data_IF_060308561078
#
_entry.id   IF_060308561078
#
_cell.length_a   1.000
_cell.length_b   1.000
_cell.length_c   1.000
_cell.angle_alpha   90.00
_cell.angle_beta   90.00
_cell.angle_gamma   90.00
#
_symmetry.space_group_name_H-M   'P 1'
#
loop_
_entity.id
_entity.type
_entity.pdbx_description
1 polymer ?
#
# COMPACT_ATOMS: atom_id res chain seq x y z
N UNK A 1 -11.46 17.11 36.43
CA UNK A 1 -12.66 16.69 35.70
C UNK A 1 -12.86 17.11 34.60
N UNK A 2 -12.33 17.03 33.40
CA UNK A 2 -13.01 17.97 32.32
C UNK A 2 -13.07 17.27 31.34
N UNK A 3 -14.30 17.17 30.91
CA UNK A 3 -14.64 15.80 30.17
C UNK A 3 -14.44 16.56 28.47
N UNK A 4 -13.50 15.42 28.03
CA UNK A 4 -13.00 15.63 26.91
C UNK A 4 -14.41 15.12 25.35
N UNK A 5 -15.30 16.00 25.61
CA UNK A 5 -16.38 14.94 24.17
C UNK A 5 -15.33 14.85 23.05
N UNK A 6 -15.05 13.68 22.80
CA UNK A 6 -14.86 13.29 20.68
C UNK A 6 -16.07 14.04 19.86
N UNK A 7 -14.88 15.08 19.35
CA UNK A 7 -15.80 15.96 18.11
C UNK A 7 -15.66 14.61 16.98
N UNK A 8 -16.70 14.08 17.26
CA UNK A 8 -17.21 12.96 16.22
C UNK A 8 -16.89 13.73 14.87
N UNK A 9 -15.77 14.09 14.08
CA UNK A 9 -15.49 14.71 12.39
C UNK A 9 -17.11 14.14 11.66
N UNK A 10 -17.29 15.68 11.23
CA UNK A 10 -19.38 15.23 10.42
C UNK A 10 -18.61 14.65 9.21
N UNK A 11 -17.49 14.47 8.33
CA UNK A 11 -16.93 13.66 7.28
C UNK A 11 -16.68 12.09 7.63
N UNK A 12 -16.51 12.17 8.76
CA UNK A 12 -16.56 10.19 9.71
C UNK A 12 -18.43 10.29 9.62
N UNK A 13 -19.05 10.91 9.81
CA UNK A 13 -20.71 10.69 9.58
C UNK A 13 -21.23 10.59 8.24
N UNK A 14 -20.48 11.18 7.11
CA UNK A 14 -20.87 11.02 6.38
C UNK A 14 -20.34 10.13 5.37
N UNK A 15 -19.30 9.57 5.68
CA UNK A 15 -18.50 8.51 5.66
C UNK A 15 -18.90 7.23 5.62
N UNK A 16 -19.72 7.36 6.96
CA UNK A 16 -20.70 6.21 7.64
C UNK A 16 -22.38 5.53 6.97
N UNK A 17 -22.39 7.02 6.54
CA UNK A 17 -23.62 6.98 5.67
C UNK A 17 -23.56 7.30 4.62
N UNK A 18 -22.47 7.18 3.41
CA UNK A 18 -21.70 7.05 2.11
C UNK A 18 -22.58 5.64 1.69
N UNK A 19 -22.83 4.28 2.46
CA UNK A 19 -23.19 3.13 2.01
C UNK A 19 -24.56 3.33 1.88
N UNK A 20 -24.99 3.70 3.30
CA UNK A 20 -26.55 3.67 3.27
C UNK A 20 -27.09 4.62 2.21
N UNK A 21 -26.43 5.84 1.85
CA UNK A 21 -26.88 6.80 0.68
C UNK A 21 -27.09 6.10 -0.83
N UNK A 22 -25.72 5.23 -0.68
CA UNK A 22 -25.58 4.56 -1.77
C UNK A 22 -26.74 3.07 -2.34
N UNK A 23 -26.60 2.68 -0.58
CA UNK A 23 -27.81 1.36 -0.68
C UNK A 23 -29.46 2.16 -1.10
N UNK A 24 -29.37 3.58 -0.46
CA UNK A 24 -30.91 4.14 -0.86
C UNK A 24 -31.52 4.40 -2.63
N UNK A 25 -29.94 5.13 -2.62
CA UNK A 25 -29.98 5.48 -4.24
C UNK A 25 -29.84 4.11 -5.57
N UNK A 26 -28.78 3.30 -4.94
CA UNK A 26 -29.25 1.70 -5.38
C UNK A 26 -29.97 0.78 -5.38
N UNK A 27 -30.86 0.62 -4.43
CA UNK A 27 -32.27 0.07 -4.17
C UNK A 27 -33.29 0.03 -5.46
N UNK A 28 -32.89 1.44 -6.03
CA UNK A 28 -34.04 1.48 -7.48
C UNK A 28 -33.46 0.93 -8.28
N UNK A 29 -32.04 0.58 -8.30
CA UNK A 29 -31.25 -0.60 -9.47
C UNK A 29 -31.05 -1.81 -8.59
N UNK A 30 -32.43 -2.92 -8.86
CA UNK A 30 -32.88 -3.41 -8.51
C UNK A 30 -31.09 -5.21 -8.55
N UNK A 31 -30.90 -5.81 -7.42
CA UNK A 31 -30.51 -6.59 -7.12
C UNK A 31 -28.91 -6.87 -6.58
N UNK A 32 -28.31 -5.62 -5.60
CA UNK A 32 -27.40 -5.62 -4.97
C UNK A 32 -26.99 -5.14 -3.85
N UNK A 33 -28.19 -5.07 -2.86
CA UNK A 33 -28.28 -4.65 -1.45
C UNK A 33 -27.64 -5.71 -0.97
N UNK A 34 -27.78 -6.91 -0.88
CA UNK A 34 -26.97 -8.39 0.25
C UNK A 34 -25.48 -7.77 -0.29
N UNK A 35 -24.78 -7.83 -1.36
CA UNK A 35 -23.19 -8.03 -1.44
C UNK A 35 -22.80 -6.91 -1.42
N UNK A 36 -23.26 -5.62 -1.10
CA UNK A 36 -22.64 -4.19 -0.60
C UNK A 36 -22.73 -4.47 1.19
N UNK A 37 -23.49 -5.21 1.78
CA UNK A 37 -23.56 -5.13 3.20
C UNK A 37 -22.11 -5.98 3.41
N UNK A 38 -21.75 -7.66 2.72
CA UNK A 38 -20.75 -8.40 2.82
C UNK A 38 -19.49 -7.31 2.63
N UNK A 39 -19.78 -6.66 1.51
CA UNK A 39 -17.86 -5.99 0.79
C UNK A 39 -18.20 -4.86 1.93
N UNK A 40 -19.32 -4.19 2.74
CA UNK A 40 -18.41 -3.61 3.90
C UNK A 40 -17.88 -3.70 5.09
N UNK A 41 -18.52 -5.26 5.40
CA UNK A 41 -17.97 -6.09 6.62
C UNK A 41 -16.45 -6.76 5.90
N UNK A 42 -15.96 -7.08 4.84
CA UNK A 42 -14.50 -7.35 4.21
C UNK A 42 -13.55 -6.17 4.40
N UNK A 43 -14.27 -5.03 3.77
CA UNK A 43 -13.31 -3.57 3.93
C UNK A 43 -12.74 -3.30 5.29
N UNK A 44 -13.89 -3.49 5.98
CA UNK A 44 -13.33 -2.97 7.54
C UNK A 44 -12.63 -4.22 8.23
N UNK A 45 -12.06 -5.37 7.53
CA UNK A 45 -11.17 -6.50 7.81
C UNK A 45 -9.96 -6.30 7.16
N UNK A 46 -10.06 -6.00 5.92
CA UNK A 46 -9.19 -5.33 5.30
C UNK A 46 -8.27 -4.43 5.10
N UNK A 47 -8.70 -3.06 5.51
CA UNK A 47 -7.72 -2.22 6.18
C UNK A 47 -7.14 -2.39 7.52
N UNK A 48 -7.86 -3.42 8.56
CA UNK A 48 -6.79 -3.79 9.72
C UNK A 48 -5.83 -4.41 9.18
N UNK A 49 -6.03 -5.83 8.44
CA UNK A 49 -5.04 -6.62 7.40
C UNK A 49 -3.82 -6.00 7.10
N UNK A 50 -4.41 -5.07 5.79
CA UNK A 50 -3.30 -4.29 5.48
C UNK A 50 -2.44 -3.02 6.51
N UNK A 51 -2.93 -2.40 7.35
CA UNK A 51 -2.26 -1.79 8.18
C UNK A 51 -0.92 -2.61 9.23
N UNK A 52 -1.52 -3.92 9.12
CA UNK A 52 -0.54 -5.08 9.54
C UNK A 52 0.89 -5.13 8.50
N UNK A 53 0.46 -5.28 8.04
CA UNK A 53 1.82 -5.63 6.66
C UNK A 53 3.01 -4.42 6.05
N UNK A 54 2.17 -3.32 6.08
CA UNK A 54 2.70 -2.15 5.88
C UNK A 54 4.03 -1.27 6.51
N UNK A 55 3.57 -1.54 8.08
CA UNK A 55 4.24 -1.05 9.26
C UNK A 55 5.60 -1.87 9.48
N UNK A 56 6.25 -2.81 8.94
CA UNK A 56 7.06 -3.85 9.28
C UNK A 56 7.39 -5.05 8.49
N UNK A 57 7.46 -4.74 7.21
CA UNK A 57 8.04 -5.61 6.33
C UNK A 57 9.70 -5.51 5.99
N UNK A 58 10.16 -6.50 5.85
CA UNK A 58 11.58 -6.16 5.77
C UNK A 58 11.86 -6.47 4.27
N UNK A 59 13.00 -5.44 4.10
CA UNK A 59 12.96 -5.37 2.57
C UNK A 59 14.26 -5.91 2.30
N UNK A 60 13.48 -7.66 1.65
CA UNK A 60 14.16 -8.16 1.29
C UNK A 60 13.82 -7.91 -1.15
N UNK A 61 15.06 -7.06 -0.70
CA UNK A 61 15.82 -7.16 -2.45
C UNK A 61 16.11 -8.47 -2.76
N UNK A 62 15.28 -8.89 -3.83
CA UNK A 62 15.86 -10.28 -4.18
C UNK A 62 15.97 -9.53 -5.90
N UNK A 63 17.19 -9.41 -6.00
CA UNK A 63 17.42 -9.05 -7.92
C UNK A 63 19.07 -9.95 -7.84
N UNK A 64 19.07 -11.25 -8.55
CA UNK A 64 20.57 -11.40 -8.79
C UNK A 64 21.62 -12.87 -8.62
N UNK A 65 20.60 -14.06 -9.05
CA UNK A 65 20.95 -15.01 -9.37
C UNK A 65 20.72 -16.13 -10.46
N UNK A 66 20.65 -16.28 -11.75
CA UNK A 66 22.23 -16.53 -12.32
C UNK A 66 22.40 -15.82 -13.59
N UNK A 67 23.10 -15.42 -14.57
CA UNK A 67 23.71 -15.42 -15.72
C UNK A 67 24.84 -16.32 -16.14
N UNK A 68 24.58 -17.00 -17.11
CA UNK A 68 26.10 -17.62 -17.70
C UNK A 68 25.16 -19.01 -18.92
N UNK A 69 26.23 -18.82 -20.04
CA UNK A 69 25.25 -19.46 -21.14
C UNK A 69 25.56 -20.94 -21.63
N UNK A 70 24.96 -21.55 -22.18
CA UNK A 70 25.06 -22.86 -23.13
C UNK A 70 23.54 -22.62 -24.31
N UNK A 71 24.21 -22.80 -25.74
CA UNK A 71 23.47 -23.77 -26.63
C UNK A 71 22.01 -24.31 -26.88
N UNK A 72 21.74 -24.06 -27.97
CA UNK A 72 20.44 -24.65 -28.79
C UNK A 72 20.77 -26.10 -28.77
N UNK A 73 19.54 -26.83 -28.61
CA UNK A 73 19.36 -27.66 -29.45
C UNK A 73 18.04 -28.49 -28.94
N UNK A 74 16.40 -28.70 -29.60
CA UNK A 74 15.86 -29.92 -29.61
C UNK A 74 15.60 -30.73 -28.45
N UNK A 75 14.32 -31.01 -28.03
CA UNK A 75 13.12 -32.40 -27.92
C UNK A 75 12.35 -32.32 -27.61
N UNK A 76 11.34 -33.05 -28.92
CA UNK A 76 9.86 -33.16 -28.76
C UNK A 76 9.54 -33.65 -27.91
N UNK A 77 8.28 -33.86 -27.24
CA UNK A 77 7.51 -35.07 -26.47
C UNK A 77 6.16 -34.92 -27.21
N UNK A 78 5.83 -35.79 -27.85
CA UNK A 78 4.21 -36.22 -27.95
C UNK A 78 3.08 -36.63 -26.92
N UNK A 79 2.26 -36.07 -26.85
CA UNK A 79 0.93 -36.92 -26.09
C UNK A 79 -0.08 -36.75 -27.49
N UNK A 80 -0.31 -38.09 -27.93
CA UNK A 80 -1.28 -38.82 -28.74
C UNK A 80 -2.66 -38.82 -28.33
N UNK A 81 -3.73 -38.37 -28.71
CA UNK A 81 -4.90 -39.10 -28.68
C UNK A 81 -5.69 -39.58 -29.85
N UNK A 82 -5.85 -40.95 -29.91
CA UNK A 82 -5.83 -41.95 -30.76
C UNK A 82 -7.57 -41.85 -31.17
N UNK A 83 -7.57 -41.98 -32.85
CA UNK A 83 -8.30 -42.11 -33.55
C UNK A 83 -9.10 -43.77 -33.65
N UNK A 84 -10.09 -43.81 -33.64
CA UNK A 84 -10.47 -45.04 -33.82
C UNK A 84 -11.69 -45.12 -34.65
N UNK A 85 -11.48 -45.10 -35.97
CA UNK A 85 -11.96 -45.42 -37.28
C UNK A 85 -12.68 -46.94 -37.27
N UNK A 86 -13.72 -46.96 -36.90
CA UNK A 86 -14.30 -48.26 -37.66
C UNK A 86 -15.72 -47.93 -38.65
N UNK A 87 -15.01 -48.97 -39.57
CA UNK A 87 -15.45 -48.79 -40.89
C UNK A 87 -17.16 -50.08 -41.18
N UNK A 88 -17.57 -49.99 -42.43
CA UNK A 88 -18.80 -50.41 -43.10
C UNK A 88 -20.25 -50.97 -42.08
N UNK A 89 -21.19 -51.00 -43.16
CA UNK A 89 -21.07 -51.09 -44.67
C UNK A 89 -22.61 -50.22 -45.16
N UNK A 90 -22.35 -50.20 -46.81
CA UNK A 90 -23.30 -49.42 -47.32
C UNK A 90 -24.19 -50.56 -47.81
N UNK A 91 -25.49 -50.49 -48.27
CA UNK A 91 -26.78 -50.88 -48.29
C UNK A 91 -27.63 -50.11 -48.97
N UNK A 92 -28.14 -50.48 -50.36
CA UNK A 92 -28.40 -49.53 -51.39
C UNK A 92 -29.81 -50.65 -51.26
N UNK A 93 -30.78 -49.70 -51.13
CA UNK A 93 -32.04 -49.71 -51.41
C UNK A 93 -33.64 -48.65 -51.71
N UNK A 94 -33.26 -48.88 -53.34
CA UNK A 94 -34.74 -48.22 -53.87
C UNK A 94 -35.23 -47.10 -53.60
N UNK A 95 -35.73 -45.77 -54.38
CA UNK A 95 -36.79 -45.02 -54.55
C UNK A 95 -37.94 -45.27 -54.26
N UNK A 96 -38.87 -44.76 -53.21
CA UNK A 96 -40.26 -44.91 -53.40
C UNK A 96 -40.83 -43.51 -52.56
N UNK A 97 -41.23 -43.24 -53.97
CA UNK A 97 -41.77 -41.26 -53.76
C UNK A 97 -42.78 -41.74 -52.48
N UNK A 98 -42.86 -41.03 -51.90
CA UNK A 98 -44.02 -40.97 -51.01
C UNK A 98 -44.14 -39.43 -50.99
N UNK A 99 -45.25 -38.78 -51.36
CA UNK A 99 -45.89 -37.25 -51.06
C UNK A 99 -46.01 -36.92 -49.90
N UNK A 100 -44.62 -35.98 -49.02
CA UNK A 100 -44.86 -35.01 -47.69
C UNK A 100 -44.60 -34.06 -48.45
N UNK A 101 -45.86 -33.08 -47.91
CA UNK A 101 -46.02 -31.61 -47.95
C UNK A 101 -44.79 -30.61 -47.81
N UNK A 102 -44.56 -29.34 -48.11
CA UNK A 102 -44.06 -28.67 -48.01
C UNK A 102 -43.92 -28.27 -46.34
N UNK A 103 -42.90 -28.51 -45.55
CA UNK A 103 -43.05 -28.16 -44.24
C UNK A 103 -42.15 -26.88 -44.79
N UNK A 104 -43.19 -25.34 -44.13
CA UNK A 104 -42.25 -24.08 -44.62
C UNK A 104 -41.34 -24.09 -43.25
N UNK A 105 -40.06 -23.91 -44.98
CA UNK A 105 -38.76 -22.92 -44.10
C UNK A 105 -38.93 -21.88 -42.92
N UNK A 106 -39.04 -22.28 -41.69
CA UNK A 106 -39.13 -21.07 -40.82
C UNK A 106 -37.75 -21.36 -40.28
N UNK A 107 -36.70 -21.10 -40.71
CA UNK A 107 -35.86 -21.04 -40.01
C UNK A 107 -35.16 -19.81 -40.06
N UNK A 108 -35.54 -19.04 -38.99
CA UNK A 108 -36.25 -17.51 -38.68
C UNK A 108 -34.44 -17.48 -38.36
N UNK A 109 -33.87 -17.04 -39.06
CA UNK A 109 -32.38 -16.47 -38.93
C UNK A 109 -32.17 -15.11 -37.83
N UNK A 110 -32.49 -15.62 -36.29
CA UNK A 110 -31.65 -15.06 -35.39
C UNK A 110 -30.60 -13.94 -35.64
N UNK A 111 -30.77 -12.61 -36.06
CA UNK A 111 -30.04 -11.90 -36.06
C UNK A 111 -29.83 -11.19 -34.83
N UNK A 112 -28.41 -11.84 -34.39
CA UNK A 112 -27.85 -11.70 -33.04
C UNK A 112 -27.35 -9.73 -32.80
N UNK A 113 -28.68 -8.99 -32.33
CA UNK A 113 -28.75 -7.60 -32.00
C UNK A 113 -27.27 -7.85 -31.49
N UNK A 114 -26.54 -7.28 -31.62
CA UNK A 114 -25.20 -6.68 -30.88
C UNK A 114 -25.53 -5.40 -30.42
N UNK A 115 -26.49 -5.14 -29.72
CA UNK A 115 -26.27 -3.84 -29.53
C UNK A 115 -25.98 -3.87 -28.08
N UNK A 116 -24.82 -3.33 -28.27
CA UNK A 116 -23.46 -2.91 -26.78
C UNK A 116 -24.99 -2.18 -25.90
N UNK A 117 -25.27 -2.09 -25.01
CA UNK A 117 -26.57 -1.02 -24.60
C UNK A 117 -25.29 0.24 -23.94
N UNK A 118 -25.67 0.74 -25.09
CA UNK A 118 -24.93 2.12 -24.59
C UNK A 118 -25.63 2.85 -23.52
N UNK A 119 -25.49 2.74 -22.59
CA UNK A 119 -25.70 3.00 -20.87
C UNK A 119 -25.53 4.49 -21.54
N UNK A 120 -26.45 5.66 -21.39
CA UNK A 120 -25.99 6.55 -21.38
C UNK A 120 -26.31 7.71 -19.94
N UNK A 121 -25.49 7.70 -19.22
CA UNK A 121 -25.71 8.06 -18.07
C UNK A 121 -26.89 9.40 -18.09
N UNK A 122 -27.48 9.38 -16.82
CA UNK A 122 -28.55 9.94 -16.72
C UNK A 122 -28.20 11.50 -16.34
N UNK A 123 -28.87 12.50 -17.05
CA UNK A 123 -28.68 14.32 -16.40
C UNK A 123 -28.01 14.03 -14.61
N UNK A 124 -28.52 13.03 -13.66
CA UNK A 124 -28.18 12.82 -12.52
C UNK A 124 -27.12 12.44 -12.14
N UNK A 125 -26.69 11.31 -12.71
CA UNK A 125 -25.65 10.74 -12.68
C UNK A 125 -24.42 11.86 -13.02
N UNK A 126 -24.52 12.59 -14.11
CA UNK A 126 -23.12 14.16 -14.53
C UNK A 126 -23.37 14.63 -12.55
N UNK A 127 -24.65 15.11 -12.29
CA UNK A 127 -24.70 15.68 -11.06
C UNK A 127 -24.03 15.69 -9.93
N UNK A 128 -23.91 14.10 -9.82
CA UNK A 128 -23.93 13.22 -8.75
C UNK A 128 -22.31 13.20 -9.02
N UNK A 129 -21.52 12.86 -9.78
CA UNK A 129 -19.92 12.83 -10.31
C UNK A 129 -19.54 14.56 -9.82
N UNK A 130 -19.77 14.68 -10.59
CA UNK A 130 -19.81 16.58 -10.10
C UNK A 130 -19.83 17.39 -8.43
N UNK A 131 -20.62 16.87 -8.21
CA UNK A 131 -20.90 16.53 -6.59
C UNK A 131 -19.55 15.62 -6.25
N UNK A 132 -19.53 14.76 -6.32
CA UNK A 132 -18.40 13.39 -5.89
C UNK A 132 -17.05 14.42 -6.01
N UNK A 133 -16.88 15.36 -6.98
CA UNK A 133 -15.29 15.66 -7.51
C UNK A 133 -14.93 17.15 -6.88
N UNK A 134 -16.19 17.84 -6.22
CA UNK A 134 -16.23 19.09 -5.22
C UNK A 134 -15.53 18.92 -4.03
N UNK A 135 -16.76 17.86 -3.57
CA UNK A 135 -16.56 17.18 -2.05
C UNK A 135 -15.10 16.65 -2.46
N UNK A 136 -14.47 15.85 -3.24
CA UNK A 136 -13.52 15.29 -2.94
C UNK A 136 -12.46 16.36 -2.78
N UNK A 137 -12.69 17.29 -3.65
CA UNK A 137 -11.45 18.58 -3.95
C UNK A 137 -11.43 19.38 -2.56
N UNK A 138 -12.40 19.38 -2.31
CA UNK A 138 -12.67 20.31 -0.99
C UNK A 138 -11.96 20.04 0.49
N UNK A 139 -12.50 18.55 0.70
CA UNK A 139 -11.35 17.39 1.50
C UNK A 139 -10.05 17.28 1.28
N UNK A 140 -9.42 17.19 -0.20
CA UNK A 140 -7.96 17.58 -0.16
C UNK A 140 -7.22 18.84 -0.25
N UNK A 141 -7.95 19.65 -0.44
CA UNK A 141 -7.39 20.99 0.14
C UNK A 141 -7.68 21.66 1.56
N UNK A 142 -8.53 21.19 1.80
CA UNK A 142 -8.90 21.14 3.84
C UNK A 142 -7.55 20.75 4.40
N UNK A 143 -7.38 19.43 3.92
CA UNK A 143 -5.94 18.67 4.74
C UNK A 143 -4.68 18.97 3.91
N UNK A 144 -4.74 19.82 3.19
CA UNK A 144 -3.09 20.22 3.09
C UNK A 144 -2.18 20.66 3.87
N UNK A 145 -1.15 19.81 4.62
CA UNK A 145 -0.54 20.59 5.11
C UNK A 145 0.81 20.78 4.54
N UNK A 146 1.80 21.92 5.66
CA UNK A 146 3.40 22.33 5.37
C UNK A 146 3.83 21.32 6.26
N UNK A 147 4.89 20.58 5.42
CA UNK A 147 6.06 20.01 6.09
C UNK A 147 6.92 20.73 7.00
N UNK A 148 7.33 20.56 8.25
CA UNK A 148 8.18 21.29 8.82
C UNK A 148 9.77 20.94 8.77
N UNK A 149 10.19 21.81 8.43
CA UNK A 149 11.44 22.25 8.23
C UNK A 149 11.69 22.32 6.55
N UNK A 150 11.26 21.44 5.34
CA UNK A 150 11.42 21.87 4.29
C UNK A 150 10.42 22.63 3.46
N UNK A 151 8.97 22.85 4.21
CA UNK A 151 8.12 23.93 3.63
C UNK A 151 6.86 23.38 2.50
N UNK A 152 7.29 21.93 2.34
CA UNK A 152 6.69 21.20 1.21
C UNK A 152 5.37 21.01 1.59
N UNK A 153 4.52 21.50 0.43
CA UNK A 153 3.06 21.10 0.97
C UNK A 153 2.64 19.82 0.45
N UNK A 154 1.66 19.20 1.35
CA UNK A 154 1.21 17.95 1.12
C UNK A 154 -0.15 17.27 1.51
N UNK A 155 -0.75 16.34 1.09
CA UNK A 155 -2.21 15.66 2.03
C UNK A 155 -1.80 15.12 2.72
N UNK A 156 -2.01 15.07 4.20
CA UNK A 156 -2.30 14.35 5.18
C UNK A 156 -3.38 13.90 6.18
N UNK A 157 -4.50 13.06 6.33
CA UNK A 157 -5.50 13.17 6.83
C UNK A 157 -5.58 12.51 8.12
N UNK A 158 -4.37 11.98 8.44
CA UNK A 158 -4.36 11.23 9.81
C UNK A 158 -3.50 12.01 10.94
N UNK A 159 -4.28 11.95 11.75
CA UNK A 159 -4.65 12.43 13.17
C UNK A 159 -3.41 11.77 14.03
N UNK A 160 -2.45 12.69 14.56
CA UNK A 160 -1.34 12.03 15.88
C UNK A 160 -1.83 11.34 16.70
N UNK A 161 -3.41 10.94 16.84
CA UNK A 161 -3.78 10.16 17.75
C UNK A 161 -3.88 8.80 17.16
N UNK A 162 -4.11 8.52 15.60
CA UNK A 162 -4.69 7.43 14.95
C UNK A 162 -2.55 7.09 14.96
N UNK A 163 -2.02 8.13 14.21
CA UNK A 163 -0.66 7.79 14.27
C UNK A 163 0.49 7.10 15.76
N UNK A 164 -0.28 7.26 16.74
CA UNK A 164 -0.21 6.78 18.50
C UNK A 164 -0.48 5.15 18.44
N UNK A 165 -1.78 4.98 18.19
CA UNK A 165 -2.51 4.03 17.89
C UNK A 165 -1.31 2.98 17.20
N UNK A 166 -1.46 3.00 15.78
CA UNK A 166 -0.58 2.27 15.02
C UNK A 166 1.27 2.29 15.46
N UNK A 167 1.76 3.17 15.99
CA UNK A 167 2.78 3.42 16.54
C UNK A 167 3.11 2.23 17.62
N UNK A 168 1.79 2.03 18.58
CA UNK A 168 1.58 1.42 20.01
C UNK A 168 1.10 -0.20 19.62
N UNK A 169 0.45 -0.33 18.13
CA UNK A 169 0.54 -1.62 17.57
C UNK A 169 1.52 -2.23 16.91
N UNK A 170 2.30 -1.32 16.39
CA UNK A 170 3.60 -1.93 15.84
C UNK A 170 4.44 -2.30 16.83
N UNK A 171 4.60 -1.62 17.67
CA UNK A 171 5.66 -1.58 18.89
C UNK A 171 5.29 -3.27 19.20
N UNK A 172 4.06 -3.29 19.85
CA UNK A 172 3.74 -4.71 20.60
C UNK A 172 3.68 -6.06 19.32
N UNK A 173 3.92 -5.37 18.39
CA UNK A 173 4.37 -6.68 17.20
C UNK A 173 5.63 -7.27 17.49
N UNK A 174 6.34 -5.36 17.18
CA UNK A 174 7.84 -5.88 17.27
C UNK A 174 8.47 -6.42 18.60
N UNK A 175 8.05 -6.19 19.64
CA UNK A 175 7.79 -6.72 21.06
C UNK A 175 7.89 -8.24 20.61
N UNK A 176 7.11 -8.24 20.70
CA UNK A 176 6.27 -10.07 20.39
C UNK A 176 7.45 -11.23 19.45
N UNK A 177 7.73 -10.17 18.68
CA UNK A 177 9.01 -10.88 17.78
C UNK A 177 10.49 -10.97 17.95
N UNK A 178 10.75 -9.48 18.57
CA UNK A 178 12.07 -9.41 19.03
C UNK A 178 12.40 -9.51 20.59
N UNK A 179 11.62 -9.68 21.51
CA UNK A 179 11.67 -9.05 23.10
C UNK A 179 12.97 -10.32 23.67
N UNK A 180 13.41 -11.18 23.36
CA UNK A 180 14.39 -12.28 23.46
C UNK A 180 16.27 -11.96 22.89
N UNK A 181 15.66 -11.10 21.85
CA UNK A 181 17.19 -10.44 20.74
C UNK A 181 17.48 -9.50 21.30
N UNK A 182 16.76 -8.24 22.44
CA UNK A 182 16.48 -6.96 22.54
C UNK A 182 17.94 -7.26 23.47
N UNK A 183 18.83 -6.11 23.03
CA UNK A 183 20.17 -6.04 23.90
C UNK A 183 19.95 -5.35 25.32
N UNK A 184 20.39 -5.33 26.42
CA UNK A 184 20.15 -4.80 28.32
C UNK A 184 20.67 -3.71 27.62
N UNK A 185 20.41 -2.73 28.61
CA UNK A 185 20.46 -1.24 28.94
C UNK A 185 21.84 -0.96 28.68
N UNK A 186 22.97 -1.92 29.81
CA UNK A 186 24.18 -1.46 29.76
C UNK A 186 25.26 -1.92 28.79
N UNK A 187 24.62 -2.56 27.74
CA UNK A 187 25.67 -3.40 26.88
C UNK A 187 26.13 -2.19 25.76
N UNK A 188 27.03 -2.53 25.82
CA UNK A 188 28.38 -1.09 24.57
C UNK A 188 27.10 -0.69 23.06
N UNK A 189 27.14 -1.80 22.68
CA UNK A 189 26.46 -1.23 21.48
C UNK A 189 24.78 -0.56 21.72
N UNK A 190 24.17 -0.54 22.70
CA UNK A 190 22.79 -0.19 23.31
C UNK A 190 23.24 1.41 23.73
N UNK A 191 24.39 1.50 24.85
CA UNK A 191 25.07 2.49 25.00
C UNK A 191 25.32 3.55 23.78
N UNK A 192 26.19 3.07 22.75
CA UNK A 192 26.56 3.61 22.04
C UNK A 192 25.47 4.69 20.99
N UNK A 193 24.90 3.86 20.57
CA UNK A 193 23.35 4.14 19.86
C UNK A 193 22.34 5.09 20.62
N UNK A 194 22.22 4.72 21.69
CA UNK A 194 21.74 5.99 22.78
C UNK A 194 22.08 6.84 22.78
N UNK A 195 22.99 7.00 23.10
CA UNK A 195 24.03 8.47 23.37
C UNK A 195 23.64 9.16 21.92
N UNK A 196 23.88 8.65 20.41
CA UNK A 196 23.79 9.33 19.13
C UNK A 196 22.64 9.65 19.31
N UNK A 197 21.43 8.78 18.89
CA UNK A 197 19.94 9.18 19.23
C UNK A 197 19.95 10.18 19.96
N UNK A 198 19.82 10.20 21.18
CA UNK A 198 19.71 11.27 22.44
C UNK A 198 19.66 12.66 21.63
N UNK A 199 21.31 12.72 20.83
CA UNK A 199 21.84 14.24 20.39
C UNK A 199 21.06 14.25 19.60
N UNK A 200 20.47 13.83 18.23
CA UNK A 200 19.99 13.92 17.06
C UNK A 200 18.41 14.17 17.26
N UNK A 201 17.75 13.40 18.87
CA UNK A 201 16.22 13.61 18.74
C UNK A 201 16.24 14.91 19.74
N UNK A 202 17.55 15.61 20.66
CA UNK A 202 17.35 16.84 21.14
C UNK A 202 17.71 18.04 19.87
N UNK A 203 18.45 17.71 19.10
CA UNK A 203 18.86 18.30 17.82
C UNK A 203 17.92 18.76 16.89
N UNK A 204 16.83 18.06 16.55
CA UNK A 204 15.35 18.07 16.02
C UNK A 204 14.57 18.70 16.21
N UNK A 205 14.36 19.21 17.71
CA UNK A 205 13.30 19.95 18.21
C UNK A 205 11.77 19.27 18.42
N UNK A 206 12.30 17.67 18.63
CA UNK A 206 11.10 17.10 19.34
C UNK A 206 11.34 16.71 20.78
N UNK A 207 10.48 18.14 21.23
CA UNK A 207 10.45 18.28 22.79
C UNK A 207 9.25 16.76 23.30
N UNK A 208 9.04 16.00 23.06
CA UNK A 208 8.29 14.51 23.45
C UNK A 208 8.99 13.94 24.31
N UNK A 209 8.45 13.64 25.51
CA UNK A 209 9.04 12.99 26.32
C UNK A 209 9.27 11.17 26.53
N UNK A 210 8.77 10.43 25.69
CA UNK A 210 8.86 9.46 25.39
C UNK A 210 9.70 8.33 24.44
N UNK A 211 10.74 9.13 24.05
CA UNK A 211 11.77 8.58 23.42
C UNK A 211 12.47 7.49 23.76
N UNK A 212 12.13 5.98 23.16
CA UNK A 212 13.00 4.96 23.55
C UNK A 212 13.61 4.40 22.74
N UNK A 213 14.84 3.83 22.44
CA UNK A 213 15.91 3.00 21.77
C UNK A 213 16.27 1.61 22.17
N UNK A 214 15.89 0.63 21.08
CA UNK A 214 16.22 -0.52 21.53
C UNK A 214 16.96 -0.53 20.23
N UNK A 215 18.62 -1.78 20.58
CA UNK A 215 18.70 -2.37 19.53
C UNK A 215 18.90 -3.91 20.03
N UNK A 216 18.11 -4.56 18.38
CA UNK A 216 17.89 -5.47 18.43
C UNK A 216 19.68 -6.31 18.47
N UNK A 217 19.85 -7.82 18.82
CA UNK A 217 20.74 -8.64 18.19
C UNK A 217 20.35 -9.04 16.85
N UNK A 218 20.34 -9.03 15.48
CA UNK A 218 20.05 -9.37 14.65
C UNK A 218 21.38 -9.00 13.35
N UNK A 219 21.83 -9.99 12.45
CA UNK A 219 22.40 -9.48 11.44
C UNK A 219 21.82 -8.72 10.52
N UNK A 220 20.49 -8.66 10.89
CA UNK A 220 19.60 -7.85 9.69
C UNK A 220 20.33 -6.21 9.61
N UNK A 221 20.36 -5.59 8.69
CA UNK A 221 20.86 -4.28 8.20
C UNK A 221 19.71 -3.36 8.27
N UNK A 222 19.11 -3.32 9.48
CA UNK A 222 17.90 -2.53 9.15
C UNK A 222 17.75 -1.55 10.74
N UNK A 223 17.04 0.28 10.31
CA UNK A 223 17.07 0.60 11.63
C UNK A 223 15.26 1.30 10.99
N UNK A 224 14.59 1.62 12.38
CA UNK A 224 13.42 2.78 12.06
C UNK A 224 12.67 3.26 13.18
N UNK A 225 12.37 3.93 13.10
CA UNK A 225 11.58 4.66 13.90
C UNK A 225 10.21 4.68 13.98
N UNK A 226 9.28 4.26 15.07
CA UNK A 226 7.82 4.06 14.74
C UNK A 226 7.31 5.58 15.36
N UNK A 227 5.92 5.87 14.80
CA UNK A 227 5.25 6.84 15.23
C UNK A 227 4.76 7.15 16.76
N UNK A 228 5.54 6.70 17.35
CA UNK A 228 5.09 6.65 18.54
C UNK A 228 6.51 6.91 19.79
N UNK A 229 7.38 7.29 18.59
CA UNK A 229 8.66 7.56 19.15
C UNK A 229 9.67 6.88 19.53
N UNK A 230 9.82 5.11 19.27
CA UNK A 230 10.11 3.94 19.90
C UNK A 230 10.76 3.66 18.08
N UNK A 231 12.90 4.02 18.86
CA UNK A 231 13.43 3.51 17.75
C UNK A 231 14.19 2.16 17.93
N UNK A 232 14.18 1.87 16.64
CA UNK A 232 14.90 0.04 16.67
C UNK A 232 16.14 0.08 15.88
N UNK A 233 17.04 -0.41 16.40
CA UNK A 233 18.00 -0.31 15.47
C UNK A 233 18.83 -2.21 15.58
N UNK A 234 18.94 -2.39 14.46
CA UNK A 234 19.58 -3.97 14.33
C UNK A 234 20.86 -4.16 14.39
N UNK A 235 21.61 -4.88 14.98
CA UNK A 235 22.92 -5.04 15.22
C UNK A 235 23.69 -5.23 13.88
N UNK A 236 23.67 -5.67 12.97
CA UNK A 236 23.74 -6.04 11.29
C UNK A 236 24.11 -4.50 11.19
N UNK A 237 23.26 -3.36 11.00
CA UNK A 237 24.03 -2.03 10.69
C UNK A 237 24.94 -1.51 11.03
N UNK A 238 24.96 -1.50 12.28
CA UNK A 238 26.22 -1.05 12.57
C UNK A 238 27.72 -1.26 12.38
N UNK A 239 28.69 -2.41 11.82
CA UNK A 239 29.44 -2.65 11.08
C UNK A 239 29.52 -1.85 10.11
N UNK A 240 28.29 -1.68 8.91
CA UNK A 240 28.19 -0.87 8.22
C UNK A 240 28.09 0.34 8.19
N UNK A 241 28.23 1.17 9.24
CA UNK A 241 27.94 2.36 9.76
C UNK A 241 29.13 2.91 9.37
N UNK A 242 30.14 1.99 9.54
CA UNK A 242 32.01 2.53 9.38
C UNK A 242 32.04 3.19 10.67
N UNK A 243 31.02 4.35 11.39
CA UNK A 243 31.36 5.39 12.55
C UNK A 243 30.23 6.05 13.28
N UNK A 244 30.52 7.15 14.31
CA UNK A 244 29.52 7.43 14.84
C UNK A 244 28.37 8.01 13.96
N UNK A 245 29.21 9.23 12.92
CA UNK A 245 28.77 9.75 12.15
C UNK A 245 27.82 9.16 11.23
N UNK A 246 28.32 8.26 10.42
CA UNK A 246 27.43 7.09 9.51
C UNK A 246 26.40 6.34 10.20
N UNK A 247 26.26 6.16 11.83
CA UNK A 247 25.29 5.90 12.69
C UNK A 247 24.20 7.18 12.71
N UNK A 248 24.68 8.35 12.75
CA UNK A 248 24.03 9.82 12.73
C UNK A 248 23.09 9.93 11.46
N UNK A 249 23.78 9.59 10.89
CA UNK A 249 23.52 9.72 9.15
C UNK A 249 22.32 8.81 9.42
N UNK A 250 22.03 7.42 9.43
CA UNK A 250 20.99 6.72 9.39
C UNK A 250 20.20 7.04 10.48
N UNK A 251 20.83 7.37 12.22
CA UNK A 251 19.31 7.64 12.22
C UNK A 251 18.69 8.62 12.13
N UNK A 252 19.38 10.03 11.68
CA UNK A 252 19.48 11.41 10.98
C UNK A 252 18.00 10.98 10.39
N UNK A 253 18.35 10.30 9.22
CA UNK A 253 17.49 9.64 8.06
C UNK A 253 16.20 9.48 8.61
N UNK A 254 15.80 8.63 9.39
CA UNK A 254 15.08 7.97 10.36
C UNK A 254 14.11 8.50 11.05
N UNK A 255 15.31 9.70 12.17
CA UNK A 255 14.27 10.60 12.98
C UNK A 255 13.69 11.43 11.94
N UNK A 256 14.34 11.80 10.45
CA UNK A 256 13.76 13.19 9.63
C UNK A 256 12.44 12.17 8.81
N UNK A 257 12.25 11.14 9.03
CA UNK A 257 10.93 10.12 8.19
C UNK A 257 9.69 10.35 9.37
N UNK A 258 9.87 10.81 10.54
CA UNK A 258 9.37 10.19 11.99
C UNK A 258 8.93 12.27 12.04
N UNK A 259 9.92 13.18 12.23
CA UNK A 259 9.83 14.67 11.59
C UNK A 259 8.81 15.02 10.72
N UNK A 260 8.83 14.76 9.84
CA UNK A 260 8.21 15.03 8.27
C UNK A 260 7.05 13.93 8.91
N UNK A 261 6.11 12.92 9.39
CA UNK A 261 5.48 12.18 9.06
C UNK A 261 5.02 11.39 8.22
N UNK A 262 6.07 11.08 7.66
CA UNK A 262 6.26 10.20 6.39
C UNK A 262 5.22 8.97 5.75
N UNK A 263 5.23 8.73 6.98
CA UNK A 263 4.11 7.55 7.47
C UNK A 263 2.96 7.49 7.30
N UNK A 264 2.37 8.58 7.47
CA UNK A 264 1.30 9.33 7.81
C UNK A 264 0.68 9.65 6.84
N UNK A 265 1.43 10.59 5.64
CA UNK A 265 1.60 10.96 4.41
C UNK A 265 1.38 9.63 3.88
N UNK A 266 1.89 8.44 3.85
CA UNK A 266 1.75 7.47 2.96
C UNK A 266 0.44 6.85 3.15
N UNK A 267 0.12 6.74 4.31
CA UNK A 267 -1.19 5.84 5.25
C UNK A 267 -2.40 6.94 4.69
N UNK A 268 -2.18 7.98 4.36
CA UNK A 268 -3.06 9.21 4.14
C UNK A 268 -3.67 8.80 2.42
N UNK A 269 -2.69 8.71 1.71
CA UNK A 269 -2.79 8.27 0.45
C UNK A 269 -3.42 6.98 0.18
N UNK A 270 -2.82 6.37 0.95
CA UNK A 270 -3.25 4.66 0.87
C UNK A 270 -4.67 4.86 1.39
N UNK A 271 -5.60 5.85 2.31
CA UNK A 271 -6.90 5.99 2.67
C UNK A 271 -8.05 6.43 1.26
N UNK A 272 -7.14 7.54 0.26
CA UNK A 272 -7.81 8.84 -0.36
C UNK A 272 -7.65 7.49 -1.39
N UNK A 273 -7.28 6.69 -1.72
CA UNK A 273 -7.00 6.17 -3.14
C UNK A 273 -8.39 4.62 -2.71
N UNK A 274 -8.21 4.49 -1.16
CA UNK A 274 -9.55 3.20 -1.30
C UNK A 274 -11.04 3.63 -2.01
N UNK A 275 -11.10 5.07 -1.74
CA UNK A 275 -12.65 5.55 -2.33
C UNK A 275 -12.55 5.31 -3.95
N UNK A 276 -11.97 5.39 -4.82
CA UNK A 276 -11.67 5.41 -6.07
C UNK A 276 -11.90 3.54 -6.03
N UNK A 277 -11.00 2.69 -5.57
CA UNK A 277 -11.07 1.27 -5.26
C UNK A 277 -12.53 0.73 -5.58
N UNK A 278 -13.29 1.06 -4.37
CA UNK A 278 -14.81 0.69 -3.95
C UNK A 278 -15.52 1.11 -5.16
N UNK A 279 -15.30 2.65 -5.75
CA UNK A 279 -16.16 2.59 -6.73
C UNK A 279 -16.21 1.92 -8.00
N UNK A 280 -14.94 1.73 -8.28
CA UNK A 280 -14.63 0.75 -9.29
C UNK A 280 -14.76 -0.68 -9.29
N UNK A 281 -14.75 -1.28 -7.67
CA UNK A 281 -15.47 -2.35 -7.54
C UNK A 281 -16.94 -2.86 -7.62
N UNK A 282 -17.92 -1.18 -7.21
CA UNK A 282 -19.18 -1.39 -7.28
C UNK A 282 -19.48 -1.30 -8.64
N UNK A 283 -18.93 -0.63 -9.62
CA UNK A 283 -19.59 -0.35 -11.02
C UNK A 283 -19.17 -1.67 -11.85
N UNK A 284 -17.53 -1.42 -11.77
CA UNK A 284 -17.33 -2.70 -13.03
C UNK A 284 -17.06 -4.03 -12.40
N UNK A 285 -16.82 -4.28 -11.00
CA UNK A 285 -16.49 -5.38 -10.67
C UNK A 285 -15.26 -5.54 -10.02
N UNK A 286 -15.27 -6.85 -9.11
CA UNK A 286 -14.12 -7.20 -8.16
C UNK A 286 -12.90 -7.59 -8.93
N UNK A 287 -12.68 -7.77 -9.96
CA UNK A 287 -11.51 -8.36 -10.63
C UNK A 287 -10.76 -6.88 -10.92
N UNK A 288 -11.82 -5.54 -11.32
CA UNK A 288 -11.61 -4.53 -11.87
C UNK A 288 -10.81 -3.75 -10.98
N UNK A 289 -11.66 -3.70 -9.48
CA UNK A 289 -11.13 -2.99 -8.09
C UNK A 289 -9.75 -3.19 -7.87
N UNK A 290 -9.37 -4.76 -7.42
CA UNK A 290 -7.88 -5.95 -7.80
C UNK A 290 -6.93 -5.11 -8.75
N UNK A 291 -7.10 -5.38 -9.78
CA UNK A 291 -6.51 -4.45 -10.73
C UNK A 291 -5.99 -3.17 -10.59
N UNK A 292 -6.61 -2.50 -10.18
CA UNK A 292 -7.17 -0.85 -9.95
C UNK A 292 -5.93 -0.68 -8.41
N UNK A 293 -6.08 -1.38 -7.94
CA UNK A 293 -5.52 -1.58 -6.83
C UNK A 293 -4.02 -1.78 -7.20
N UNK A 294 -3.53 -2.82 -7.51
CA UNK A 294 -2.39 -3.42 -7.91
C UNK A 294 -1.26 -2.43 -8.35
N UNK A 295 -2.29 -1.94 -9.70
CA UNK A 295 -1.53 -0.43 -10.63
C UNK A 295 -1.44 0.54 -9.70
N UNK A 296 -2.39 1.34 -9.01
CA UNK A 296 -2.45 2.65 -8.21
C UNK A 296 -1.06 1.87 -6.94
N UNK A 297 -1.23 0.97 -5.96
CA UNK A 297 0.04 0.68 -5.43
C UNK A 297 1.33 1.15 -5.60
N UNK A 298 1.32 0.38 -6.58
CA UNK A 298 2.57 0.35 -7.50
C UNK A 298 2.98 2.16 -7.76
N UNK A 299 2.09 3.03 -8.44
CA UNK A 299 2.48 4.04 -9.43
C UNK A 299 2.40 5.27 -8.48
N UNK A 300 1.46 5.19 -7.32
CA UNK A 300 1.15 6.36 -6.51
C UNK A 300 1.73 6.39 -5.69
N UNK A 301 2.35 5.25 -4.62
CA UNK A 301 2.54 4.97 -3.43
C UNK A 301 3.63 4.31 -3.25
N UNK A 302 4.22 3.54 -4.48
CA UNK A 302 5.56 3.09 -3.61
C UNK A 302 6.24 3.84 -4.79
N UNK A 303 6.19 4.26 -5.84
CA UNK A 303 7.38 4.68 -6.51
C UNK A 303 8.01 6.21 -6.88
N UNK A 304 6.43 7.12 -7.01
CA UNK A 304 7.61 8.20 -7.25
C UNK A 304 7.29 9.11 -5.84
N UNK A 305 6.38 8.28 -4.77
CA UNK A 305 5.77 9.61 -3.57
C UNK A 305 7.12 9.00 -2.27
N UNK A 306 7.60 8.16 -2.54
CA UNK A 306 8.69 7.33 -1.85
C UNK A 306 10.04 8.35 -2.17
N UNK A 307 10.12 8.73 -3.33
CA UNK A 307 11.67 8.88 -4.01
C UNK A 307 11.68 11.15 -3.29
N UNK A 308 10.24 11.06 -3.11
CA UNK A 308 10.46 12.56 -2.58
C UNK A 308 10.41 12.60 -1.23
N UNK A 309 9.97 12.01 -0.67
CA UNK A 309 9.95 11.75 0.94
C UNK A 309 11.43 11.32 1.34
N UNK A 310 12.25 10.15 0.53
CA UNK A 310 13.51 9.95 0.90
C UNK A 310 14.40 11.30 0.82
N UNK A 311 14.30 12.00 -0.08
CA UNK A 311 15.33 13.42 -0.76
C UNK A 311 14.74 14.13 0.33
N UNK A 312 13.56 14.14 0.80
CA UNK A 312 13.63 15.32 1.96
C UNK A 312 13.85 14.49 3.09
N UNK A 313 14.01 13.24 3.33
CA UNK A 313 14.24 12.99 4.65
C UNK A 313 16.05 13.13 4.90
N UNK A 314 16.64 12.94 3.55
CA UNK A 314 17.73 13.09 3.21
C UNK A 314 18.16 14.61 3.91
N UNK A 315 17.56 15.03 3.23
CA UNK A 315 17.58 16.67 3.32
C UNK A 315 17.86 17.36 5.15
N UNK A 316 16.35 17.00 5.91
CA UNK A 316 16.29 17.11 6.89
C UNK A 316 17.23 16.45 8.05
N UNK A 317 17.33 15.38 7.73
CA UNK A 317 18.49 14.21 8.21
C UNK A 317 19.68 14.91 8.44
N UNK A 318 20.39 15.76 7.61
CA UNK A 318 21.66 16.06 6.93
C UNK A 318 21.89 17.45 8.02
N UNK A 319 20.75 18.04 8.38
CA UNK A 319 20.07 19.45 8.93
C UNK A 319 20.58 18.96 10.29
N UNK A 320 19.66 17.73 11.00
CA UNK A 320 19.38 17.35 12.09
C UNK A 320 20.99 16.73 12.48
N UNK A 321 21.99 16.83 11.69
CA UNK A 321 23.28 15.85 11.87
C UNK A 321 23.99 16.65 12.51
N UNK A 322 24.22 18.46 11.50
CA UNK A 322 24.91 18.94 11.64
C UNK A 322 24.38 19.92 12.98
N UNK A 323 23.54 20.18 13.17
CA UNK A 323 22.61 20.75 14.79
C UNK A 323 23.16 19.59 15.98
N UNK A 324 23.42 18.90 15.26
CA UNK A 324 23.45 17.53 16.64
C UNK A 324 24.45 17.41 16.85
N UNK A 325 26.29 18.55 15.77
CA UNK A 325 27.86 18.57 15.73
C UNK A 325 27.91 17.08 15.43
N UNK A 326 27.68 16.44 14.16
CA UNK A 326 28.15 15.38 13.69
C UNK A 326 28.12 15.93 12.02
N UNK A 327 28.99 15.00 11.61
CA UNK A 327 29.75 15.44 9.86
C UNK A 327 28.48 14.97 9.23
N UNK A 328 27.90 16.25 8.52
CA UNK A 328 27.00 15.60 7.24
C UNK A 328 27.63 15.15 6.12
N UNK A 329 28.95 15.49 5.86
CA UNK A 329 29.67 14.59 4.79
C UNK A 329 30.23 12.98 5.05
N UNK A 330 30.04 12.35 6.08
CA UNK A 330 29.71 11.46 6.51
C UNK A 330 28.63 10.18 5.92
N UNK A 331 27.81 11.02 5.43
CA UNK A 331 26.53 10.25 4.75
C UNK A 331 27.08 9.94 3.14
N UNK A 332 27.84 10.73 2.64
CA UNK A 332 28.41 10.33 0.98
C UNK A 332 28.94 8.83 1.03
N UNK A 333 29.57 8.60 1.96
CA UNK A 333 30.70 7.69 2.54
C UNK A 333 29.74 6.47 2.68
N UNK A 334 28.75 6.24 3.96
CA UNK A 334 27.72 5.70 4.16
C UNK A 334 27.08 4.88 2.82
N UNK A 335 26.27 5.84 2.11
CA UNK A 335 25.73 5.28 0.95
C UNK A 335 26.24 4.88 -0.36
N UNK A 336 27.75 5.00 -0.55
CA UNK A 336 28.53 4.53 -1.55
C UNK A 336 29.05 3.04 -1.00
N UNK A 337 28.95 3.26 0.48
CA UNK A 337 29.05 1.03 1.00
C UNK A 337 27.66 0.51 0.99
N UNK A 338 26.68 1.15 1.03
CA UNK A 338 25.29 0.90 0.94
C UNK A 338 25.23 0.37 -0.67
N UNK A 339 25.24 0.84 -1.36
CA UNK A 339 24.56 0.74 -2.75
C UNK A 339 26.13 -0.35 -3.26
N UNK A 340 27.40 -0.27 -2.40
CA UNK A 340 28.22 -1.82 -2.62
C UNK A 340 27.72 -3.08 -2.46
N UNK A 341 26.99 -3.28 -1.51
CA UNK A 341 26.21 -4.27 -0.37
C UNK A 341 25.10 -4.86 -1.10
N UNK A 342 24.37 -3.96 -1.49
CA UNK A 342 22.66 -4.27 -1.94
C UNK A 342 23.03 -3.76 -3.51
#
# INVERSE_FOLDING_TARGET
MVSNQIQLDPLAHLMALLPQLLTRTFSSIGRQATTIQSIVKISNKLVIQSVGQSVGQPVSQSVGQLASPISQRSLVSSVQFRSQYQSKPSRRITKNTTLVSPITASDGYQRFKNGHPRIYPSKRFYLLIGGCIVLFSVYYYEHLETVPISGRRRFNDVSPGMERLIGNQTYEAVMHEYRHAILPAYHPQSVFVRRIAGRLIKASGLASPDWEVFVINDPQTNAFVLPNGKIFVFSGIIPIAMNEDGIATILGHEIAHHVARHSAEKLAWGKLLLIPQILITLFLGPDYGSLFRGMIMELAILRPFSRKCESEADYIGLQIMSKACYNPSSAIQLWQVWFAIF
#
